data_IF_947009447372
#
_entry.id   IF_947009447372
#
_cell.length_a   1.000
_cell.length_b   1.000
_cell.length_c   1.000
_cell.angle_alpha   90.00
_cell.angle_beta   90.00
_cell.angle_gamma   90.00
#
_symmetry.space_group_name_H-M   'P 1'
#
loop_
_entity.id
_entity.type
_entity.pdbx_description
1 polymer ?
#
# COMPACT_ATOMS: atom_id res chain seq x y z
N UNK A 1 -18.11 -1.14 -14.37
CA UNK A 1 -17.74 -1.88 -15.24
C UNK A 1 -18.40 -3.66 -14.75
N UNK A 2 -18.66 -4.30 -15.75
CA UNK A 2 -19.77 -5.65 -15.01
C UNK A 2 -18.79 -6.44 -14.86
N UNK A 3 -19.07 -7.50 -14.19
CA UNK A 3 -18.52 -8.60 -13.18
C UNK A 3 -17.78 -9.29 -14.63
N UNK A 4 -18.12 -9.64 -15.71
CA UNK A 4 -17.48 -10.15 -16.94
C UNK A 4 -16.15 -9.73 -17.57
N UNK A 5 -16.18 -8.21 -17.99
CA UNK A 5 -15.20 -7.56 -18.12
C UNK A 5 -14.21 -7.70 -17.24
N UNK A 6 -14.75 -7.18 -15.76
CA UNK A 6 -13.83 -7.19 -15.15
C UNK A 6 -12.71 -9.16 -14.84
N UNK A 7 -13.60 -10.55 -15.23
CA UNK A 7 -12.68 -11.22 -14.98
C UNK A 7 -12.17 -11.70 -16.37
N UNK A 8 -12.39 -11.24 -17.48
CA UNK A 8 -11.79 -11.14 -18.52
C UNK A 8 -10.17 -10.45 -18.62
N UNK A 9 -10.42 -9.39 -17.78
CA UNK A 9 -8.93 -8.49 -17.64
C UNK A 9 -8.11 -8.91 -16.61
N UNK A 10 -9.04 -9.38 -15.69
CA UNK A 10 -7.90 -9.79 -14.74
C UNK A 10 -7.08 -11.40 -14.80
N UNK A 11 -8.03 -12.39 -15.92
CA UNK A 11 -7.74 -13.45 -16.36
C UNK A 11 -6.27 -13.43 -17.80
N UNK A 12 -6.09 -12.08 -18.17
CA UNK A 12 -5.11 -11.42 -19.02
C UNK A 12 -3.72 -11.37 -18.66
N UNK A 13 -3.40 -10.97 -16.90
CA UNK A 13 -2.98 -10.77 -16.07
C UNK A 13 -1.72 -11.90 -15.97
N UNK A 14 -1.81 -12.96 -15.78
CA UNK A 14 -0.90 -14.27 -15.87
C UNK A 14 0.03 -14.43 -17.02
N UNK A 15 1.18 -14.26 -16.51
CA UNK A 15 2.71 -14.17 -17.81
C UNK A 15 2.94 -12.78 -18.07
N UNK A 16 1.47 -12.25 -18.22
CA UNK A 16 2.39 -10.74 -18.66
C UNK A 16 4.01 -10.25 -17.32
N UNK A 17 4.24 -9.03 -18.10
CA UNK A 17 5.32 -8.45 -17.30
C UNK A 17 5.38 -6.77 -17.18
N UNK A 18 5.14 -6.29 -15.68
CA UNK A 18 4.55 -4.83 -16.23
C UNK A 18 5.57 -4.33 -15.72
N UNK A 19 6.58 -2.86 -15.76
CA UNK A 19 7.27 -1.92 -15.12
C UNK A 19 6.66 -0.93 -14.31
N UNK A 20 6.55 -1.16 -13.31
CA UNK A 20 5.62 0.08 -12.54
C UNK A 20 7.05 1.42 -12.33
N UNK A 21 6.88 2.14 -12.88
CA UNK A 21 7.55 3.29 -12.35
C UNK A 21 7.30 5.06 -11.58
N UNK A 22 7.88 4.52 -10.37
CA UNK A 22 7.33 5.80 -9.63
C UNK A 22 8.30 5.80 -8.13
N UNK A 23 7.59 6.39 -7.06
CA UNK A 23 8.49 6.66 -5.88
C UNK A 23 7.80 5.57 -4.71
N UNK A 24 8.22 4.41 -4.61
CA UNK A 24 8.19 3.29 -3.32
C UNK A 24 7.94 3.94 -1.78
N UNK A 25 6.91 3.66 -1.18
CA UNK A 25 6.97 4.20 0.17
C UNK A 25 6.30 3.09 0.91
N UNK A 26 6.82 3.73 2.45
CA UNK A 26 6.53 2.93 3.46
C UNK A 26 5.45 3.21 4.30
N UNK A 27 4.60 2.83 4.19
CA UNK A 27 2.95 3.43 5.08
C UNK A 27 3.17 2.39 6.05
N UNK A 28 3.46 3.27 7.68
CA UNK A 28 3.71 2.54 8.49
C UNK A 28 2.53 2.78 9.68
N UNK A 29 1.90 2.13 10.07
CA UNK A 29 0.40 2.25 11.01
C UNK A 29 1.17 1.78 12.41
N UNK A 30 0.51 3.41 12.83
CA UNK A 30 0.73 3.21 14.67
C UNK A 30 -0.44 3.15 15.52
N UNK A 31 -1.07 2.17 15.75
CA UNK A 31 -2.33 2.18 16.82
C UNK A 31 -2.00 2.18 18.50
N UNK A 32 -3.05 2.48 19.01
CA UNK A 32 -3.55 2.52 20.42
C UNK A 32 -4.13 3.40 21.11
N UNK A 33 -4.64 3.09 22.36
CA UNK A 33 -6.17 4.39 22.93
C UNK A 33 -5.18 5.46 22.75
N UNK A 34 -6.38 6.46 22.24
CA UNK A 34 -6.08 7.72 22.46
C UNK A 34 -7.30 8.55 23.85
N UNK A 35 -6.69 8.35 25.31
CA UNK A 35 -8.18 8.30 26.08
C UNK A 35 -7.70 10.03 26.86
N UNK A 36 -6.66 10.87 26.11
CA UNK A 36 -6.26 12.39 26.79
C UNK A 36 -6.02 12.72 25.66
N UNK A 37 -6.11 14.23 26.05
CA UNK A 37 -5.55 15.49 25.61
C UNK A 37 -4.55 15.93 26.18
N UNK A 38 -3.17 16.17 25.29
CA UNK A 38 -1.83 17.37 26.03
C UNK A 38 -2.28 18.22 26.11
N UNK A 39 -1.74 18.68 27.30
CA UNK A 39 -1.42 19.53 28.37
C UNK A 39 -0.77 20.67 27.55
N UNK A 40 -0.14 20.43 26.16
CA UNK A 40 0.77 21.29 25.59
C UNK A 40 0.24 22.45 24.03
N UNK A 41 -0.74 21.29 23.72
CA UNK A 41 -1.47 21.63 22.67
C UNK A 41 -2.95 21.13 22.44
N UNK A 42 -4.20 21.06 22.18
CA UNK A 42 -5.71 20.88 21.68
C UNK A 42 -5.57 19.86 21.07
N UNK A 43 -4.22 18.69 21.23
CA UNK A 43 -4.46 17.33 20.45
C UNK A 43 -3.99 15.90 21.31
N UNK A 44 -4.89 14.97 20.55
CA UNK A 44 -5.10 13.76 21.56
C UNK A 44 -3.27 13.16 21.62
N UNK A 45 -3.16 12.47 22.99
CA UNK A 45 -2.00 11.52 23.16
C UNK A 45 -2.30 10.37 22.80
N UNK A 46 -1.79 9.40 21.87
CA UNK A 46 -1.98 7.89 21.31
C UNK A 46 -0.91 7.64 22.22
N UNK A 47 -1.55 6.29 23.02
CA UNK A 47 -0.42 5.30 23.35
C UNK A 47 -0.54 4.32 22.89
N UNK A 48 0.76 4.32 21.57
CA UNK A 48 1.21 3.17 21.08
C UNK A 48 1.17 1.86 21.37
N UNK A 49 0.60 1.16 21.05
CA UNK A 49 0.47 -0.50 21.14
C UNK A 49 0.87 -1.50 20.10
N UNK A 50 0.24 -0.95 18.89
CA UNK A 50 0.84 -2.08 18.17
C UNK A 50 1.32 -1.09 16.88
N UNK A 51 2.41 -1.74 16.09
CA UNK A 51 2.65 -0.76 14.58
C UNK A 51 3.11 -2.48 13.75
N UNK A 52 2.81 -2.19 12.28
CA UNK A 52 2.91 -2.33 11.52
C UNK A 52 3.59 -1.64 10.10
N UNK A 53 4.61 -2.21 9.49
CA UNK A 53 4.32 -1.58 7.91
C UNK A 53 3.60 -2.37 6.71
N UNK A 54 3.28 -1.72 5.69
CA UNK A 54 2.60 -1.89 4.54
C UNK A 54 3.24 -0.76 3.57
N UNK A 55 3.69 -1.72 2.19
CA UNK A 55 4.43 -0.80 1.14
C UNK A 55 2.77 -0.32 0.76
N UNK A 56 3.52 0.99 0.34
CA UNK A 56 2.85 2.10 -0.33
C UNK A 56 2.88 2.20 -1.38
N UNK A 57 2.66 3.48 -2.27
CA UNK A 57 2.87 3.79 -3.16
C UNK A 57 3.13 3.17 -4.44
N UNK A 58 4.25 3.27 -5.28
CA UNK A 58 4.53 1.94 -6.60
C UNK A 58 4.44 0.96 -5.99
N UNK A 59 5.57 0.52 -4.86
CA UNK A 59 5.00 -0.33 -3.93
C UNK A 59 4.04 -1.10 -3.93
N UNK A 60 2.93 -0.39 -3.44
CA UNK A 60 1.63 -1.14 -3.23
C UNK A 60 0.83 -1.18 -4.76
N UNK A 61 1.35 -0.56 -5.79
CA UNK A 61 1.22 -1.07 -7.36
C UNK A 61 1.31 -2.50 -7.52
N UNK A 62 2.89 -2.44 -7.35
CA UNK A 62 3.49 -3.73 -7.82
C UNK A 62 3.09 -4.72 -7.28
N UNK A 63 2.23 -4.57 -5.80
CA UNK A 63 1.81 -5.84 -4.93
C UNK A 63 0.56 -6.03 -5.68
N UNK A 64 -0.06 -5.33 -6.02
CA UNK A 64 -1.72 -5.48 -6.63
C UNK A 64 -1.34 -6.28 -8.20
N UNK A 65 -0.28 -5.96 -8.92
CA UNK A 65 0.16 -6.34 -10.58
C UNK A 65 0.68 -7.80 -9.80
N UNK A 66 1.48 -8.17 -9.33
CA UNK A 66 1.19 -9.48 -8.27
C UNK A 66 0.92 -10.73 -8.17
N UNK A 67 -0.32 -9.62 -7.35
CA UNK A 67 -1.22 -10.29 -6.89
C UNK A 67 -2.61 -11.07 -7.82
N UNK A 68 -2.01 -10.60 -9.13
CA UNK A 68 -3.18 -10.79 -10.07
C UNK A 68 -2.20 -11.98 -11.28
N UNK A 69 -0.71 -12.29 -10.63
CA UNK A 69 -0.16 -13.19 -10.75
C UNK A 69 0.45 -13.25 -12.10
N UNK A 70 0.87 -11.60 -12.52
CA UNK A 70 2.10 -11.14 -13.70
C UNK A 70 3.64 -10.85 -12.80
N UNK A 71 4.65 -10.49 -13.93
CA UNK A 71 5.56 -10.41 -13.27
C UNK A 71 5.56 -8.87 -13.11
N UNK A 72 5.89 -8.15 -11.86
CA UNK A 72 6.52 -6.73 -11.66
C UNK A 72 7.78 -6.38 -11.53
N UNK A 73 8.47 -5.54 -11.98
CA UNK A 73 9.55 -4.95 -12.07
C UNK A 73 8.93 -3.24 -11.04
N UNK A 74 9.94 -2.56 -10.53
CA UNK A 74 9.64 -1.14 -9.92
C UNK A 74 11.27 -0.85 -10.45
N UNK A 75 10.87 0.51 -10.67
CA UNK A 75 11.87 1.09 -11.08
C UNK A 75 11.07 2.81 -10.25
N UNK A 76 12.86 3.46 -9.42
CA UNK A 76 12.05 4.61 -8.59
C UNK A 76 13.37 5.20 -7.98
N UNK A 77 13.13 6.31 -7.33
CA UNK A 77 14.48 6.68 -6.62
C UNK A 77 14.21 6.70 -5.12
N UNK A 78 14.79 6.09 -4.59
CA UNK A 78 14.37 6.22 -3.18
C UNK A 78 15.33 7.50 -2.33
N UNK A 79 14.90 8.06 -2.17
CA UNK A 79 15.60 9.57 -1.03
C UNK A 79 15.75 9.43 0.60
#
# INVERSE_FOLDING_TARGET
MNRTRFAEIAAAFPGQRVVVLGDAMLDRYLTGPADRVSPEAPVPVVRVDREWDAVGGAANVAANVLSLGARCDVLGVVA
#
